data_IF_330398354094
#
_entry.id   IF_330398354094
#
_cell.length_a   1.000
_cell.length_b   1.000
_cell.length_c   1.000
_cell.angle_alpha   90.00
_cell.angle_beta   90.00
_cell.angle_gamma   90.00
#
_symmetry.space_group_name_H-M   'P 1'
#
loop_
_entity.id
_entity.type
_entity.pdbx_description
1 polymer ?
#
# COMPACT_ATOMS: atom_id res chain seq x y z
N UNK A 1 9.25 -45.79 -53.99
CA UNK A 1 8.34 -44.06 -54.17
C UNK A 1 6.86 -44.21 -53.68
N UNK A 2 6.72 -43.52 -52.84
CA UNK A 2 5.05 -43.18 -51.82
C UNK A 2 4.36 -41.94 -51.79
N UNK A 3 3.83 -41.89 -53.13
CA UNK A 3 3.07 -40.48 -52.71
C UNK A 3 2.31 -40.57 -51.61
N UNK A 4 2.63 -39.47 -50.63
CA UNK A 4 1.31 -38.88 -50.13
C UNK A 4 0.52 -37.84 -50.81
N UNK A 5 -0.58 -37.74 -50.62
CA UNK A 5 -1.82 -36.78 -50.84
C UNK A 5 -2.07 -36.30 -49.94
N UNK A 6 -1.65 -34.88 -50.30
CA UNK A 6 -2.75 -33.59 -49.17
C UNK A 6 -4.07 -33.63 -49.29
N UNK A 7 -4.77 -33.55 -47.97
CA UNK A 7 -6.43 -33.90 -48.05
C UNK A 7 -6.39 -32.33 -47.53
N UNK A 8 -7.01 -31.58 -47.75
CA UNK A 8 -7.45 -30.38 -47.66
C UNK A 8 -8.79 -29.86 -47.12
N UNK A 9 -8.79 -30.46 -45.70
CA UNK A 9 -9.85 -30.06 -44.73
C UNK A 9 -10.47 -28.78 -44.67
N UNK A 10 -11.48 -28.78 -45.53
CA UNK A 10 -11.93 -27.56 -45.50
C UNK A 10 -13.09 -27.36 -44.35
N UNK A 11 -12.59 -26.46 -42.95
CA UNK A 11 -13.46 -26.39 -42.07
C UNK A 11 -14.30 -25.55 -42.00
N UNK A 12 -15.29 -25.20 -42.58
CA UNK A 12 -16.92 -24.15 -42.20
C UNK A 12 -16.20 -23.59 -41.23
N UNK A 13 -16.01 -22.14 -41.31
CA UNK A 13 -16.44 -21.00 -40.62
C UNK A 13 -17.90 -20.84 -40.06
N UNK A 14 -18.19 -21.34 -39.38
CA UNK A 14 -20.12 -21.44 -38.79
C UNK A 14 -19.61 -20.28 -37.99
N UNK A 15 -20.51 -18.92 -38.51
CA UNK A 15 -20.30 -17.97 -37.75
C UNK A 15 -21.09 -18.16 -36.74
N UNK A 16 -20.55 -17.91 -35.44
CA UNK A 16 -21.24 -17.88 -34.51
C UNK A 16 -20.97 -16.23 -33.72
N UNK A 17 -22.57 -16.33 -33.83
CA UNK A 17 -22.82 -14.74 -33.25
C UNK A 17 -22.54 -14.67 -32.14
N UNK A 18 -21.39 -13.81 -31.59
CA UNK A 18 -20.89 -13.54 -30.03
C UNK A 18 -22.49 -12.81 -29.47
N UNK A 19 -22.66 -13.07 -28.69
CA UNK A 19 -24.02 -12.76 -27.72
C UNK A 19 -23.24 -12.15 -27.24
N UNK A 20 -23.97 -10.41 -27.25
CA UNK A 20 -23.52 -9.61 -26.42
C UNK A 20 -23.78 -9.94 -24.53
N UNK A 21 -22.84 -10.07 -24.56
CA UNK A 21 -22.91 -10.26 -22.75
C UNK A 21 -23.35 -8.60 -21.83
N UNK A 22 -24.46 -9.01 -21.02
CA UNK A 22 -25.08 -8.28 -20.44
C UNK A 22 -24.43 -7.20 -19.95
N UNK A 23 -24.44 -6.38 -20.51
CA UNK A 23 -23.52 -4.79 -19.94
C UNK A 23 -24.25 -4.74 -18.69
N UNK A 24 -23.01 -4.94 -17.49
CA UNK A 24 -22.86 -4.63 -16.45
C UNK A 24 -23.48 -3.07 -16.14
N UNK A 25 -24.42 -2.93 -15.11
CA UNK A 25 -25.14 -1.69 -15.01
C UNK A 25 -23.87 -0.83 -14.11
N UNK A 26 -22.94 -0.12 -15.03
CA UNK A 26 -21.98 0.27 -14.49
C UNK A 26 -22.11 0.96 -13.39
N UNK A 27 -23.13 1.48 -12.20
CA UNK A 27 -23.37 2.90 -11.34
C UNK A 27 -23.12 1.80 -10.01
N UNK A 28 -23.74 0.53 -10.36
CA UNK A 28 -24.16 0.01 -9.40
C UNK A 28 -23.08 -1.01 -8.61
N UNK A 29 -21.66 -1.31 -9.56
CA UNK A 29 -20.52 -1.91 -9.46
C UNK A 29 -19.90 -0.75 -9.02
N UNK A 30 -19.71 0.77 -9.49
CA UNK A 30 -18.39 1.59 -9.10
C UNK A 30 -19.19 2.56 -7.60
N UNK A 31 -20.34 2.38 -7.43
CA UNK A 31 -20.74 3.18 -6.24
C UNK A 31 -19.94 1.85 -5.03
N UNK A 32 -20.88 0.88 -5.21
CA UNK A 32 -20.17 -0.28 -4.26
C UNK A 32 -18.65 -0.53 -3.99
N UNK A 33 -17.67 -0.33 -5.18
CA UNK A 33 -16.56 -0.74 -5.15
C UNK A 33 -15.53 0.80 -4.57
N UNK A 34 -16.24 1.58 -5.13
CA UNK A 34 -15.51 3.18 -4.26
C UNK A 34 -15.77 3.39 -2.88
N UNK A 35 -17.02 2.98 -2.24
CA UNK A 35 -17.31 2.62 -1.09
C UNK A 35 -16.74 1.75 -0.15
N UNK A 36 -15.90 0.92 -0.94
CA UNK A 36 -14.96 0.10 -0.11
C UNK A 36 -13.71 0.52 -0.60
N UNK A 37 -13.08 1.36 -1.30
CA UNK A 37 -11.93 1.97 -1.60
C UNK A 37 -11.00 1.79 -0.39
N UNK A 38 -10.80 2.25 0.24
CA UNK A 38 -9.88 2.81 1.31
C UNK A 38 -9.39 1.21 1.67
N UNK A 39 -10.07 -0.08 1.51
CA UNK A 39 -9.72 -1.46 1.90
C UNK A 39 -8.80 -2.03 0.74
N UNK A 40 -9.01 -1.46 -0.39
CA UNK A 40 -8.48 -2.08 -1.30
C UNK A 40 -7.33 -1.38 -1.62
N UNK A 41 -7.33 -0.18 -1.51
CA UNK A 41 -5.97 0.72 -1.42
C UNK A 41 -5.13 0.09 -0.39
N UNK A 42 -5.37 -0.24 0.78
CA UNK A 42 -4.43 -0.54 1.63
C UNK A 42 -3.47 -1.97 1.39
N UNK A 43 -3.97 -2.50 0.31
CA UNK A 43 -3.08 -3.78 0.10
C UNK A 43 -2.31 -3.30 -0.86
N UNK A 44 -2.37 -1.76 -1.37
CA UNK A 44 -1.32 -1.69 -2.19
C UNK A 44 -0.45 -0.76 -1.69
N UNK A 45 -0.83 0.24 -0.78
CA UNK A 45 -0.17 0.98 0.60
C UNK A 45 0.98 -0.10 1.25
N UNK A 46 0.43 -1.19 1.71
CA UNK A 46 1.40 -1.73 2.57
C UNK A 46 2.59 -2.67 1.58
N UNK A 47 2.49 -2.63 0.28
CA UNK A 47 3.71 -3.07 -0.57
C UNK A 47 4.55 -1.54 -1.37
N UNK A 48 3.67 -0.85 -1.11
CA UNK A 48 4.13 0.77 -1.79
C UNK A 48 5.00 0.72 -0.63
N UNK A 49 5.17 0.72 0.88
CA UNK A 49 5.70 1.16 2.23
C UNK A 49 7.25 0.44 1.42
N UNK A 50 7.32 -0.41 0.96
CA UNK A 50 8.13 -1.91 1.00
C UNK A 50 9.34 -1.13 0.01
N UNK A 51 9.18 -0.30 -1.26
CA UNK A 51 9.28 -0.04 -2.13
C UNK A 51 9.04 -1.17 -3.37
N UNK A 52 8.21 -1.91 -2.95
CA UNK A 52 8.09 -3.05 -4.00
C UNK A 52 6.75 -3.41 -4.40
N UNK A 53 6.38 -1.60 -5.04
CA UNK A 53 5.31 -1.44 -5.94
C UNK A 53 5.40 0.25 -6.65
N UNK A 54 4.97 0.43 -7.58
CA UNK A 54 4.90 1.68 -8.08
C UNK A 54 3.27 1.53 -8.76
N UNK A 55 3.29 2.76 -9.78
CA UNK A 55 1.71 2.71 -10.45
C UNK A 55 1.51 1.54 -11.43
N UNK A 56 0.55 1.79 -10.94
CA UNK A 56 -0.20 0.46 -12.41
C UNK A 56 -1.40 0.15 -12.08
N UNK A 57 -2.54 -0.93 -12.79
CA UNK A 57 -3.59 -0.52 -12.73
C UNK A 57 -3.84 -2.57 -12.81
N UNK A 58 -5.33 -2.69 -12.03
CA UNK A 58 -5.62 -4.48 -11.59
C UNK A 58 -6.93 -4.36 -12.14
N UNK A 59 -7.14 -5.46 -13.08
CA UNK A 59 -8.39 -5.24 -13.61
C UNK A 59 -8.92 -6.61 -13.64
N UNK A 60 -10.16 -6.47 -12.13
CA UNK A 60 -10.55 -7.71 -11.41
C UNK A 60 -11.66 -7.89 -12.34
N UNK A 61 -11.77 -8.98 -12.71
CA UNK A 61 -13.12 -10.08 -12.92
C UNK A 61 -14.04 -10.58 -11.51
N UNK A 62 -15.40 -10.11 -11.86
CA UNK A 62 -15.59 -11.20 -10.63
C UNK A 62 -17.17 -11.68 -11.03
N UNK A 63 -17.86 -12.47 -10.24
CA UNK A 63 -18.77 -12.97 -10.60
C UNK A 63 -19.63 -13.12 -8.77
N UNK A 64 -21.43 -12.34 -8.80
CA UNK A 64 -21.89 -13.24 -7.60
C UNK A 64 -22.91 -14.07 -7.75
N UNK A 65 -23.12 -14.27 -6.34
CA UNK A 65 -24.63 -14.97 -6.22
C UNK A 65 -25.50 -14.25 -6.39
N UNK A 66 -27.23 -14.28 -6.40
CA UNK A 66 -28.33 -13.89 -6.16
C UNK A 66 -28.47 -12.75 -5.10
N UNK A 67 -27.82 -13.42 -3.87
CA UNK A 67 -27.83 -12.05 -2.40
C UNK A 67 -26.65 -11.14 -2.98
N UNK A 68 -26.12 -10.75 -3.90
CA UNK A 68 -25.12 -9.94 -4.75
C UNK A 68 -23.91 -10.30 -3.43
N UNK A 69 -23.39 -11.04 -3.32
CA UNK A 69 -21.82 -11.58 -2.41
C UNK A 69 -21.32 -12.07 -3.67
N UNK A 70 -19.72 -11.75 -4.02
CA UNK A 70 -18.85 -11.83 -4.66
C UNK A 70 -18.20 -13.25 -4.16
N UNK A 71 -18.68 -14.33 -5.21
CA UNK A 71 -18.16 -15.71 -4.73
C UNK A 71 -17.04 -16.21 -5.88
N UNK A 72 -16.83 -15.65 -6.84
CA UNK A 72 -15.58 -15.33 -7.90
C UNK A 72 -14.95 -14.10 -8.05
N UNK A 73 -13.87 -14.15 -8.31
CA UNK A 73 -13.08 -13.40 -8.59
C UNK A 73 -11.16 -13.53 -9.09
N UNK A 74 -10.97 -13.10 -10.09
CA UNK A 74 -9.43 -13.23 -10.49
C UNK A 74 -9.15 -12.29 -11.43
N UNK A 75 -8.11 -11.99 -11.69
CA UNK A 75 -7.38 -10.79 -12.21
C UNK A 75 -7.43 -10.96 -13.84
N UNK A 76 -7.82 -10.12 -14.23
CA UNK A 76 -8.16 -10.89 -15.70
C UNK A 76 -6.54 -9.58 -16.45
N UNK A 77 -6.49 -8.76 -16.19
CA UNK A 77 -5.54 -8.10 -16.96
C UNK A 77 -4.85 -7.45 -15.27
N UNK A 78 -3.10 -7.41 -15.15
CA UNK A 78 -2.87 -6.13 -14.76
C UNK A 78 -1.15 -6.34 -15.49
N UNK A 79 -0.69 -4.46 -14.86
CA UNK A 79 0.43 -3.76 -14.80
C UNK A 79 1.25 -4.37 -13.41
N UNK A 80 0.70 -4.33 -12.87
CA UNK A 80 1.31 -4.20 -11.24
C UNK A 80 1.47 -5.64 -11.06
N UNK A 81 3.27 -6.09 -11.52
CA UNK A 81 3.70 -7.68 -11.49
C UNK A 81 3.84 -7.92 -9.95
N UNK A 82 3.07 -7.33 -8.49
CA UNK A 82 3.39 -8.06 -7.52
C UNK A 82 2.15 -8.68 -6.78
N UNK A 83 2.31 -9.93 -6.92
CA UNK A 83 1.68 -10.97 -6.34
C UNK A 83 0.79 -10.55 -4.72
N UNK A 84 1.65 -10.17 -4.27
CA UNK A 84 1.33 -10.23 -2.48
C UNK A 84 -0.35 -8.64 -2.80
N UNK A 85 -0.05 -8.10 -4.04
CA UNK A 85 -1.21 -6.70 -4.19
C UNK A 85 -2.03 -7.21 -4.61
N UNK A 86 -1.94 -8.39 -6.18
CA UNK A 86 -3.08 -9.08 -6.81
C UNK A 86 -4.07 -9.96 -5.53
N UNK A 87 -2.85 -10.82 -5.07
CA UNK A 87 -3.70 -12.02 -4.07
C UNK A 87 -4.78 -11.09 -3.17
N UNK A 88 -4.31 -9.80 -2.88
CA UNK A 88 -4.59 -9.07 -1.63
C UNK A 88 -5.80 -8.39 -2.25
N UNK A 89 -5.99 -7.83 -3.23
CA UNK A 89 -6.93 -7.23 -4.09
C UNK A 89 -8.17 -8.48 -4.30
N UNK A 90 -8.17 -9.36 -4.51
CA UNK A 90 -8.93 -10.84 -5.13
C UNK A 90 -9.59 -10.60 -3.70
N UNK A 91 -8.69 -11.10 -2.63
CA UNK A 91 -9.25 -11.65 -1.40
C UNK A 91 -10.06 -10.09 -0.91
N UNK A 92 -10.00 -9.43 -0.77
CA UNK A 92 -10.79 -8.34 -0.49
C UNK A 92 -12.00 -8.02 -1.75
N UNK A 93 -12.28 -8.04 -2.97
CA UNK A 93 -12.85 -8.15 -3.91
C UNK A 93 -14.11 -9.00 -3.49
N UNK A 94 -13.75 -10.30 -3.42
CA UNK A 94 -14.75 -11.06 -2.51
C UNK A 94 -15.47 -11.29 -1.13
N UNK A 95 -14.82 -10.21 -0.64
CA UNK A 95 -15.80 -9.70 0.55
C UNK A 95 -16.64 -8.55 -0.02
N UNK A 96 -16.64 -7.62 -1.10
CA UNK A 96 -17.91 -7.12 -1.39
C UNK A 96 -19.39 -7.61 -1.41
N UNK A 97 -20.16 -6.65 -1.02
CA UNK A 97 -21.57 -7.54 -1.43
C UNK A 97 -22.40 -6.06 -2.22
N UNK A 98 -23.02 -6.43 -3.44
CA UNK A 98 -23.76 -5.78 -4.29
C UNK A 98 -25.38 -5.53 -3.90
N UNK A 99 -26.10 -4.57 -4.09
CA UNK A 99 -27.44 -5.07 -3.66
C UNK A 99 -28.06 -4.40 -5.38
N UNK A 100 -28.48 -6.18 -4.79
CA UNK A 100 -28.98 -6.83 -6.28
C UNK A 100 -30.97 -6.97 -5.75
N UNK A 101 -31.40 -6.92 -6.37
CA UNK A 101 -32.92 -7.30 -6.72
C UNK A 101 -33.05 -8.90 -6.21
N UNK A 102 -32.43 -9.25 -6.57
CA UNK A 102 -32.32 -11.12 -6.30
C UNK A 102 -32.91 -11.96 -7.25
N UNK A 103 -33.10 -11.24 -8.49
CA UNK A 103 -33.15 -12.23 -10.16
C UNK A 103 -32.13 -12.55 -10.23
N UNK A 104 -30.54 -12.05 -10.26
CA UNK A 104 -29.73 -12.29 -11.42
C UNK A 104 -28.66 -11.86 -10.28
N UNK A 105 -27.89 -12.75 -11.11
CA UNK A 105 -26.73 -12.65 -10.51
C UNK A 105 -25.44 -11.72 -11.65
N UNK A 106 -24.74 -10.84 -10.82
CA UNK A 106 -24.15 -9.83 -11.53
C UNK A 106 -22.60 -10.65 -11.72
N UNK A 107 -21.90 -10.69 -13.14
CA UNK A 107 -21.11 -10.67 -13.69
C UNK A 107 -20.16 -9.63 -13.90
N UNK A 108 -19.15 -8.93 -14.05
CA UNK A 108 -18.84 -7.93 -14.04
C UNK A 108 -16.89 -8.09 -14.11
N UNK A 109 -16.64 -6.66 -14.54
CA UNK A 109 -15.22 -6.55 -15.17
C UNK A 109 -14.52 -5.38 -14.58
N UNK A 110 -14.12 -4.67 -13.80
CA UNK A 110 -13.86 -3.83 -12.89
C UNK A 110 -11.83 -2.76 -12.51
N UNK A 111 -11.94 -2.06 -13.86
CA UNK A 111 -10.27 -1.57 -13.49
C UNK A 111 -9.97 -0.56 -12.26
N UNK A 112 -9.18 -0.96 -11.73
CA UNK A 112 -8.52 -0.46 -10.25
C UNK A 112 -7.29 0.00 -10.84
N UNK A 113 -6.82 1.28 -10.71
CA UNK A 113 -5.69 2.52 -11.07
C UNK A 113 -5.33 2.70 -9.59
N UNK A 114 -4.23 2.07 -9.33
CA UNK A 114 -3.38 2.54 -7.96
C UNK A 114 -2.25 3.24 -9.07
N UNK A 115 -2.04 4.79 -7.92
CA UNK A 115 -0.55 5.37 -8.15
C UNK A 115 0.04 5.38 -7.04
N UNK A 116 1.30 5.36 -6.79
CA UNK A 116 2.38 6.08 -6.50
C UNK A 116 2.57 7.16 -6.95
N UNK A 117 1.85 7.83 -6.16
CA UNK A 117 1.78 9.80 -6.10
C UNK A 117 2.56 9.70 -4.94
N UNK A 118 3.82 9.29 -5.41
CA UNK A 118 5.14 9.52 -4.56
C UNK A 118 4.38 10.79 -3.45
N UNK A 119 4.73 10.73 -2.56
CA UNK A 119 4.20 12.05 -1.43
C UNK A 119 5.37 13.32 -2.27
N UNK A 120 5.79 13.40 -2.67
CA UNK A 120 6.57 14.55 -3.80
C UNK A 120 4.72 15.48 -4.00
N UNK A 121 3.90 15.06 -3.56
CA UNK A 121 2.82 16.45 -3.66
C UNK A 121 2.91 17.19 -2.18
N UNK A 122 3.27 16.53 -1.22
CA UNK A 122 3.60 17.17 -0.13
C UNK A 122 4.89 17.74 0.02
N UNK A 123 6.13 17.91 -1.09
CA UNK A 123 7.10 18.52 -1.15
C UNK A 123 7.12 20.09 -1.76
N UNK A 124 5.23 20.85 -2.05
CA UNK A 124 5.88 22.16 -2.55
C UNK A 124 5.09 22.99 -1.75
N UNK A 125 4.30 22.45 -0.39
CA UNK A 125 4.12 23.58 0.77
C UNK A 125 5.21 23.95 1.02
N UNK A 126 5.71 24.90 1.64
CA UNK A 126 6.61 25.71 2.19
C UNK A 126 6.55 25.11 3.21
N UNK A 127 7.53 24.90 4.17
CA UNK A 127 7.30 24.95 5.66
C UNK A 127 7.27 25.84 6.24
N UNK A 128 6.29 26.44 6.34
CA UNK A 128 5.93 27.88 7.21
C UNK A 128 4.66 27.65 8.13
N UNK A 129 4.01 26.55 8.14
CA UNK A 129 3.12 26.42 8.82
C UNK A 129 2.98 25.01 9.98
N UNK A 130 4.88 24.21 9.68
CA UNK A 130 5.15 23.29 10.62
C UNK A 130 5.68 23.16 11.76
N UNK A 131 6.52 24.52 11.98
CA UNK A 131 7.03 25.25 13.19
C UNK A 131 6.96 24.13 14.60
N UNK A 132 5.66 24.71 15.18
CA UNK A 132 4.47 23.92 15.87
C UNK A 132 4.68 22.32 16.25
N UNK A 133 4.45 22.19 14.87
CA UNK A 133 4.29 20.62 14.96
C UNK A 133 6.06 20.16 15.17
N UNK A 134 6.67 20.72 14.64
CA UNK A 134 8.36 20.51 14.65
C UNK A 134 8.68 20.66 15.98
N UNK A 135 8.43 21.78 17.00
CA UNK A 135 8.41 21.55 18.40
C UNK A 135 8.00 20.90 19.15
N UNK A 136 6.93 20.22 18.35
CA UNK A 136 6.22 19.30 19.62
C UNK A 136 7.03 17.55 19.16
N UNK A 137 7.64 17.49 18.26
CA UNK A 137 8.14 16.09 17.58
C UNK A 137 9.64 16.15 18.04
N UNK A 138 10.32 17.58 18.46
CA UNK A 138 11.45 17.91 19.22
C UNK A 138 11.80 17.46 20.75
N UNK A 139 10.12 17.92 21.01
CA UNK A 139 9.77 17.42 22.84
C UNK A 139 9.87 15.99 22.77
N UNK A 140 9.08 15.43 22.30
CA UNK A 140 8.70 13.80 22.33
C UNK A 140 9.80 13.31 21.76
N UNK A 141 10.69 13.64 20.72
CA UNK A 141 11.97 13.06 21.02
C UNK A 141 12.72 13.26 22.05
N UNK A 142 13.39 14.47 22.59
CA UNK A 142 13.87 14.95 23.86
C UNK A 142 13.63 14.19 25.30
N UNK A 143 12.00 14.06 24.80
CA UNK A 143 11.76 12.73 26.76
C UNK A 143 12.03 11.82 26.58
N UNK A 144 12.65 11.25 25.41
CA UNK A 144 12.89 9.56 25.38
C UNK A 144 14.41 9.54 24.81
N UNK A 145 15.13 10.70 24.76
CA UNK A 145 16.18 10.42 24.72
C UNK A 145 17.31 9.57 25.46
N UNK A 146 17.00 9.38 26.87
CA UNK A 146 17.53 8.22 27.39
C UNK A 146 17.18 6.59 26.33
N UNK A 147 16.32 6.55 26.12
CA UNK A 147 15.61 5.41 25.63
C UNK A 147 16.44 5.33 24.26
N UNK A 148 16.22 6.29 23.26
CA UNK A 148 17.74 6.20 21.99
C UNK A 148 18.88 6.07 22.65
N UNK A 149 19.57 6.47 23.48
CA UNK A 149 20.76 6.46 24.00
C UNK A 149 20.99 4.77 24.41
N UNK A 150 19.91 4.40 24.76
CA UNK A 150 20.21 2.92 25.35
C UNK A 150 19.87 2.29 24.33
N UNK A 151 19.80 2.33 23.06
CA UNK A 151 19.57 1.56 21.74
C UNK A 151 20.90 1.54 21.37
N UNK A 152 22.13 2.61 21.64
CA UNK A 152 23.08 3.14 20.87
C UNK A 152 24.43 2.06 21.50
N UNK A 153 24.24 2.67 23.14
CA UNK A 153 25.17 1.87 24.13
C UNK A 153 24.73 0.71 24.29
N UNK A 154 23.93 -0.16 24.15
CA UNK A 154 23.66 -1.61 24.04
C UNK A 154 24.21 -2.50 23.00
N UNK A 155 24.69 -1.86 22.02
CA UNK A 155 25.38 -2.60 20.48
C UNK A 155 26.61 -1.74 20.88
N UNK A 156 26.88 -0.60 21.06
CA UNK A 156 27.98 -0.05 21.34
C UNK A 156 28.93 -0.81 21.99
N UNK A 157 28.74 -1.57 23.41
CA UNK A 157 29.11 -2.10 24.42
C UNK A 157 29.33 -3.57 23.66
N UNK A 158 28.41 -4.48 23.15
CA UNK A 158 28.36 -5.41 22.83
C UNK A 158 29.07 -5.70 21.46
N UNK A 159 29.12 -5.02 20.55
CA UNK A 159 30.44 -5.12 19.23
C UNK A 159 31.33 -4.06 19.15
N UNK A 160 31.45 -3.53 20.20
CA UNK A 160 32.77 -2.57 20.04
C UNK A 160 32.67 -1.27 18.94
N UNK A 161 31.45 -0.69 18.78
CA UNK A 161 31.01 0.09 17.88
C UNK A 161 31.93 1.36 18.50
N UNK A 162 33.02 2.26 17.79
CA UNK A 162 33.34 3.57 18.15
C UNK A 162 33.08 4.73 17.21
N UNK A 163 32.07 4.74 16.47
CA UNK A 163 31.85 5.26 15.11
C UNK A 163 30.45 6.06 15.83
N UNK A 164 30.63 7.06 15.98
CA UNK A 164 29.35 8.17 16.47
C UNK A 164 29.08 8.46 14.84
N UNK A 165 27.22 8.86 14.85
CA UNK A 165 26.60 9.03 13.32
C UNK A 165 25.31 9.22 13.33
N UNK A 166 24.85 9.68 12.46
CA UNK A 166 23.30 9.87 12.29
C UNK A 166 22.39 8.55 11.81
N UNK A 167 21.09 8.65 12.34
CA UNK A 167 20.16 7.64 11.98
C UNK A 167 19.04 8.67 11.45
N UNK A 168 18.76 8.94 10.08
CA UNK A 168 17.63 9.87 9.62
C UNK A 168 16.39 8.42 9.57
N UNK A 169 15.46 9.27 10.25
CA UNK A 169 14.16 8.50 9.94
C UNK A 169 13.03 9.29 9.38
N UNK A 170 12.51 8.59 8.52
CA UNK A 170 10.94 9.16 7.38
C UNK A 170 10.31 8.51 8.56
N UNK A 171 9.13 9.41 8.75
CA UNK A 171 8.32 9.06 9.43
C UNK A 171 6.98 9.62 9.40
N UNK A 172 5.52 8.99 9.81
CA UNK A 172 4.42 9.74 9.64
C UNK A 172 3.32 9.42 10.96
N UNK A 173 3.11 10.89 11.61
CA UNK A 173 2.09 10.77 12.45
C UNK A 173 0.81 11.40 12.20
N UNK A 174 -0.27 10.42 12.76
CA UNK A 174 -1.69 10.66 12.56
C UNK A 174 -2.17 11.71 13.43
N UNK A 175 -3.40 12.44 13.04
CA UNK A 175 -4.12 13.43 13.59
C UNK A 175 -3.91 13.27 14.98
N UNK A 176 -4.11 12.53 15.91
CA UNK A 176 -4.02 11.75 17.39
C UNK A 176 -3.12 12.09 17.75
N UNK A 177 -1.58 12.61 16.82
CA UNK A 177 -0.15 12.78 17.49
C UNK A 177 0.46 11.09 17.79
N UNK A 178 -0.11 10.17 17.25
CA UNK A 178 0.57 9.03 17.39
C UNK A 178 1.43 8.47 16.08
N UNK A 179 2.63 8.59 16.52
CA UNK A 179 3.66 7.68 15.20
C UNK A 179 2.97 6.53 14.66
N UNK A 180 2.14 6.58 13.05
CA UNK A 180 1.58 5.34 12.59
C UNK A 180 2.39 4.57 11.67
N UNK A 181 3.84 5.08 11.44
CA UNK A 181 4.76 4.60 10.56
C UNK A 181 6.47 5.00 10.63
N UNK A 182 7.11 4.63 10.80
CA UNK A 182 8.71 5.03 10.97
C UNK A 182 9.55 3.85 9.95
N UNK A 183 10.06 4.53 9.56
CA UNK A 183 11.69 3.22 9.12
C UNK A 183 13.30 4.53 8.95
N UNK A 184 13.80 3.73 8.65
CA UNK A 184 15.40 4.36 8.86
C UNK A 184 15.15 4.76 6.90
N UNK A 185 15.83 6.34 6.65
CA UNK A 185 15.76 6.81 5.13
C UNK A 185 17.46 6.73 4.96
N UNK A 186 18.30 6.75 5.84
CA UNK A 186 19.50 7.25 5.92
C UNK A 186 20.37 6.66 7.66
N UNK A 187 21.62 6.10 7.67
CA UNK A 187 21.96 5.68 8.70
C UNK A 187 23.75 5.55 8.08
N UNK A 188 24.50 6.58 8.94
CA UNK A 188 25.68 6.46 9.01
C UNK A 188 26.19 5.33 10.02
N UNK A 189 25.36 5.13 10.63
CA UNK A 189 25.98 3.91 11.53
C UNK A 189 26.24 2.28 11.24
N UNK A 190 25.52 1.90 10.11
CA UNK A 190 25.23 1.12 9.38
C UNK A 190 25.27 -0.40 10.26
N UNK A 191 24.67 -0.04 11.28
CA UNK A 191 24.05 -1.53 12.04
C UNK A 191 22.41 -1.57 12.52
N UNK A 192 22.22 -2.35 11.97
CA UNK A 192 20.40 -3.23 11.75
C UNK A 192 20.06 -3.31 13.01
N UNK A 193 20.56 -3.54 14.37
CA UNK A 193 20.14 -4.05 15.67
C UNK A 193 19.75 -2.38 16.25
N UNK A 194 20.93 -1.48 16.04
CA UNK A 194 20.69 -0.04 16.37
C UNK A 194 19.28 0.83 16.37
N UNK A 195 19.36 0.52 14.59
CA UNK A 195 18.57 1.01 13.55
C UNK A 195 16.87 0.71 13.58
N UNK A 196 16.88 -0.78 14.23
CA UNK A 196 15.45 -1.09 14.21
C UNK A 196 14.92 -0.53 15.83
N UNK A 197 15.95 -0.78 16.61
CA UNK A 197 15.48 -0.59 18.15
C UNK A 197 15.30 1.14 17.51
N UNK A 198 15.89 1.88 17.34
CA UNK A 198 15.51 3.55 16.71
C UNK A 198 14.33 3.55 16.51
N UNK A 199 13.95 2.59 15.31
CA UNK A 199 12.19 2.95 14.29
C UNK A 199 11.34 2.30 15.58
N UNK A 200 11.68 1.01 16.13
CA UNK A 200 10.52 0.66 16.95
C UNK A 200 9.98 1.27 18.53
N UNK A 201 11.16 2.33 18.74
CA UNK A 201 10.91 3.26 20.08
C UNK A 201 10.58 4.76 19.26
N UNK A 202 10.27 4.72 18.04
CA UNK A 202 10.48 6.15 17.75
C UNK A 202 8.75 5.72 17.26
N UNK A 203 8.30 4.65 16.67
CA UNK A 203 6.99 4.03 16.37
C UNK A 203 5.93 4.29 17.89
N UNK A 204 6.40 4.08 18.89
CA UNK A 204 6.15 4.52 20.06
C UNK A 204 5.53 5.36 20.68
N UNK A 205 6.27 6.30 19.67
CA UNK A 205 6.04 7.84 20.17
C UNK A 205 4.70 8.64 20.04
N UNK A 206 4.46 9.52 21.32
CA UNK A 206 3.15 10.35 20.77
C UNK A 206 3.66 11.39 20.97
N UNK A 207 3.08 12.22 20.23
CA UNK A 207 3.11 13.78 20.63
C UNK A 207 2.09 14.14 21.53
N UNK A 208 2.40 14.87 22.51
CA UNK A 208 1.61 15.72 23.62
C UNK A 208 0.09 16.07 22.91
N UNK A 209 0.42 16.77 22.01
CA UNK A 209 -1.06 17.58 21.67
C UNK A 209 -1.55 16.53 20.19
N UNK A 210 -2.78 16.61 19.62
CA UNK A 210 -3.11 16.58 18.86
C UNK A 210 -3.01 17.57 17.53
N UNK A 211 -2.64 16.81 16.23
CA UNK A 211 -2.15 17.71 15.38
C UNK A 211 -3.29 18.03 14.50
N UNK A 212 -4.25 17.86 14.88
CA UNK A 212 -5.39 17.94 13.57
C UNK A 212 -5.57 17.66 12.07
N UNK A 213 -3.96 16.90 11.97
CA UNK A 213 -3.83 16.34 10.59
C UNK A 213 -2.60 15.84 10.78
N UNK A 214 -2.48 15.02 9.65
CA UNK A 214 -1.21 14.03 9.51
C UNK A 214 -0.40 14.66 9.37
N UNK A 215 1.07 14.45 9.96
CA UNK A 215 1.91 15.28 9.42
C UNK A 215 3.65 14.04 8.88
N UNK A 216 4.14 14.29 8.19
CA UNK A 216 4.78 13.42 7.91
C UNK A 216 6.47 14.50 7.72
N UNK A 217 7.63 13.07 7.76
CA UNK A 217 8.76 14.63 8.03
C UNK A 217 10.01 13.10 8.13
N UNK A 218 10.99 13.78 7.79
CA UNK A 218 12.32 13.43 8.34
C UNK A 218 13.18 13.75 9.96
N UNK A 219 13.66 12.62 10.60
CA UNK A 219 14.38 13.43 11.50
C UNK A 219 15.61 12.89 12.22
N UNK A 220 16.77 13.52 11.98
CA UNK A 220 18.00 13.45 12.30
C UNK A 220 18.37 12.55 13.69
N UNK A 221 18.84 11.72 14.00
CA UNK A 221 18.67 11.22 15.64
C UNK A 221 20.43 11.02 15.25
N UNK A 222 21.19 11.99 16.05
CA UNK A 222 22.72 11.94 16.02
C UNK A 222 23.29 11.53 17.59
N UNK A 223 24.04 10.68 17.54
CA UNK A 223 25.04 9.92 18.61
C UNK A 223 26.25 10.89 18.67
N UNK A 224 26.65 10.95 19.18
CA UNK A 224 28.00 11.77 19.82
C UNK A 224 28.78 11.13 20.74
#
# INVERSE_FOLDING_TARGET
>A
MKKYAYMTLLLCWGKFALAATPTTEPPLVESTVKARWPMLQRCYNNELRKGAVGDGKIVVGFQTNLRGYVQKAWIQEATIENEVVKRCVIYRFKKLKFKLDGENTLRGIYPISFSAKTTKQFSKNKPASDEKAKQLIDQAVQERWPKFKKCYLKEKIKNNITNVGTVMLHFVVNENGKVSHSEVQQSDLQNESIEQCIVDLFRTMRVAEPLHRIIQGNYPITFK
#
